data_IF_482049523123
#
_entry.id   IF_482049523123
#
_cell.length_a   1.000
_cell.length_b   1.000
_cell.length_c   1.000
_cell.angle_alpha   90.00
_cell.angle_beta   90.00
_cell.angle_gamma   90.00
#
_symmetry.space_group_name_H-M   'P 1'
#
loop_
_entity.id
_entity.type
_entity.pdbx_description
1 polymer ?
#
# COMPACT_ATOMS: atom_id res chain seq x y z
N UNK A 1 -1.64 25.96 4.03
CA UNK A 1 -1.42 24.58 3.40
C UNK A 1 -2.41 23.30 3.28
N UNK A 2 -2.38 22.86 1.99
CA UNK A 2 -3.66 21.87 1.56
C UNK A 2 -2.66 20.32 2.15
N UNK A 3 -3.23 19.94 3.46
CA UNK A 3 -3.23 18.74 3.69
C UNK A 3 -3.62 16.99 3.00
N UNK A 4 -2.58 17.14 1.69
CA UNK A 4 -2.90 16.38 0.61
C UNK A 4 -2.63 14.94 1.37
N UNK A 5 -3.86 14.07 1.62
CA UNK A 5 -3.69 12.69 1.90
C UNK A 5 -3.48 11.49 0.57
N UNK A 6 -3.38 11.85 -0.81
CA UNK A 6 -3.62 11.22 -1.73
C UNK A 6 -2.14 10.15 -1.74
N UNK A 7 -2.96 8.59 -1.79
CA UNK A 7 -2.37 7.30 -1.23
C UNK A 7 -1.18 7.43 -2.82
N UNK A 8 0.14 7.16 -2.70
CA UNK A 8 1.20 7.26 -3.79
C UNK A 8 2.15 6.09 -4.02
N UNK A 9 1.84 5.82 -5.21
CA UNK A 9 2.57 3.96 -5.92
C UNK A 9 3.80 4.78 -6.29
N UNK A 10 5.03 4.43 -5.90
CA UNK A 10 5.98 4.67 -7.12
C UNK A 10 6.34 3.42 -8.14
N UNK A 11 6.46 3.56 -9.29
CA UNK A 11 6.22 2.18 -9.93
C UNK A 11 7.86 2.65 -11.03
N UNK A 12 8.84 1.68 -10.93
CA UNK A 12 9.85 2.25 -11.54
C UNK A 12 10.81 0.51 -11.76
N UNK A 13 11.67 1.04 -13.09
CA UNK A 13 12.51 -0.02 -12.97
C UNK A 13 13.99 -0.42 -12.07
N UNK A 14 14.33 0.62 -11.51
CA UNK A 14 14.80 0.57 -10.63
C UNK A 14 14.61 -0.72 -9.08
N UNK A 15 15.61 -0.88 -9.20
CA UNK A 15 14.94 -2.27 -8.27
C UNK A 15 16.01 -2.55 -6.44
N UNK A 16 17.08 -1.59 -6.66
CA UNK A 16 18.01 -1.78 -5.42
C UNK A 16 17.51 -1.09 -4.13
N UNK A 17 17.69 -1.82 -3.25
CA UNK A 17 17.45 -1.64 -1.69
C UNK A 17 17.42 -0.14 -1.17
N UNK A 18 18.32 0.82 -1.36
CA UNK A 18 18.81 2.10 -1.54
C UNK A 18 17.86 3.45 -2.52
N UNK A 19 17.15 2.67 -3.43
CA UNK A 19 16.16 3.38 -4.26
C UNK A 19 14.63 3.31 -3.91
N UNK A 20 14.23 2.02 -3.10
CA UNK A 20 13.65 1.62 -2.46
C UNK A 20 13.17 2.61 -0.94
N UNK A 21 14.01 2.46 -0.47
CA UNK A 21 14.18 3.49 0.89
C UNK A 21 14.07 4.69 0.62
N UNK A 22 14.76 5.41 -0.77
CA UNK A 22 15.05 6.68 -0.57
C UNK A 22 13.37 6.83 -1.28
N UNK A 23 13.35 5.90 -1.94
CA UNK A 23 11.40 6.24 -2.47
C UNK A 23 10.44 6.31 -0.94
N UNK A 24 10.59 5.53 -0.02
CA UNK A 24 9.74 5.45 0.98
C UNK A 24 10.13 6.73 1.84
N UNK A 25 10.98 7.21 1.80
CA UNK A 25 11.61 7.86 3.04
C UNK A 25 10.60 9.65 2.33
N UNK A 26 10.97 9.66 0.86
CA UNK A 26 9.88 10.97 0.66
C UNK A 26 8.62 10.63 0.28
N UNK A 27 8.65 9.85 0.93
CA UNK A 27 6.70 9.50 1.33
C UNK A 27 5.56 8.92 0.11
N UNK A 28 6.22 7.84 -0.25
CA UNK A 28 5.42 6.93 -0.98
C UNK A 28 4.90 6.08 -0.14
N UNK A 29 3.76 5.36 -0.55
CA UNK A 29 3.33 4.40 0.40
C UNK A 29 3.23 2.87 -0.12
N UNK A 30 3.78 2.57 -1.30
CA UNK A 30 3.97 1.66 -1.94
C UNK A 30 5.10 1.89 -3.01
N UNK A 31 5.64 0.41 -3.18
CA UNK A 31 6.84 0.68 -4.34
C UNK A 31 6.86 -0.78 -5.61
N UNK A 32 6.57 -0.25 -6.13
CA UNK A 32 6.45 -1.62 -7.47
C UNK A 32 7.66 -1.67 -8.04
N UNK A 33 8.63 -2.67 -8.36
CA UNK A 33 9.49 -2.72 -9.88
C UNK A 33 9.17 -3.26 -10.92
N UNK A 34 9.67 -3.02 -12.41
CA UNK A 34 9.23 -3.13 -13.38
C UNK A 34 10.52 -4.48 -13.85
N UNK A 35 10.14 -5.71 -14.82
CA UNK A 35 8.64 -5.76 -15.06
C UNK A 35 7.77 -6.62 -13.99
N UNK A 36 6.09 -6.10 -13.81
CA UNK A 36 5.09 -6.87 -12.70
C UNK A 36 4.18 -7.22 -13.62
N UNK A 37 3.47 -8.17 -12.56
CA UNK A 37 2.55 -9.04 -13.14
C UNK A 37 0.99 -7.22 -12.77
N UNK A 38 0.10 -8.05 -14.37
CA UNK A 38 -1.14 -6.42 -14.02
C UNK A 38 -1.78 -7.09 -12.59
N UNK A 39 -1.92 -8.21 -11.78
CA UNK A 39 -2.61 -9.14 -10.82
C UNK A 39 -1.80 -8.35 -9.60
N UNK A 40 -0.45 -8.18 -9.41
CA UNK A 40 0.05 -7.12 -8.70
C UNK A 40 0.02 -5.82 -8.37
N UNK A 41 0.00 -5.52 -9.59
CA UNK A 41 -0.34 -4.05 -9.58
C UNK A 41 -2.05 -3.75 -9.26
N UNK A 42 -2.60 -4.35 -9.08
CA UNK A 42 -4.08 -4.34 -8.99
C UNK A 42 -4.30 -4.82 -7.50
N UNK A 43 -3.53 -5.78 -6.65
CA UNK A 43 -3.33 -5.98 -5.63
C UNK A 43 -3.02 -4.75 -4.64
N UNK A 44 -1.75 -4.41 -5.04
CA UNK A 44 -1.26 -3.39 -4.55
C UNK A 44 -1.93 -2.00 -4.29
N UNK A 45 -2.79 -1.34 -5.83
CA UNK A 45 -3.85 -0.43 -5.86
C UNK A 45 -4.85 -0.57 -4.69
N UNK A 46 -5.55 -1.81 -4.86
CA UNK A 46 -6.63 -2.39 -3.60
C UNK A 46 -5.93 -2.03 -2.19
N UNK A 47 -4.75 -2.46 -1.82
CA UNK A 47 -4.48 -2.09 -0.50
C UNK A 47 -4.24 -0.71 -0.14
N UNK A 48 -3.31 0.17 -1.03
CA UNK A 48 -3.14 1.36 -0.67
C UNK A 48 -4.52 1.97 -0.89
N UNK A 49 -5.83 1.52 -1.65
CA UNK A 49 -7.20 2.61 -1.21
C UNK A 49 -7.60 1.98 0.24
N UNK A 50 -7.63 0.84 0.36
CA UNK A 50 -7.95 0.41 1.61
C UNK A 50 -7.43 0.68 2.99
N UNK A 51 -6.27 1.38 2.79
CA UNK A 51 -5.19 1.71 3.49
C UNK A 51 -5.58 3.30 3.65
N UNK A 52 -5.77 4.43 2.78
CA UNK A 52 -6.09 5.39 2.61
C UNK A 52 -7.75 5.79 3.27
N UNK A 53 -8.28 5.20 2.73
CA UNK A 53 -9.94 5.54 3.04
C UNK A 53 -10.66 4.53 4.14
N UNK A 54 -9.39 3.91 5.20
CA UNK A 54 -9.76 3.49 6.47
C UNK A 54 -10.83 2.02 6.41
N UNK A 55 -10.62 1.83 4.52
CA UNK A 55 -11.54 0.78 4.17
C UNK A 55 -11.18 -0.70 4.72
N UNK A 56 -10.22 -0.83 6.04
CA UNK A 56 -10.70 -1.98 6.87
C UNK A 56 -11.60 -2.97 7.23
N UNK A 57 -12.37 -3.00 6.34
CA UNK A 57 -13.69 -3.74 6.22
C UNK A 57 -12.98 -4.89 6.95
N UNK A 58 -13.21 -5.38 8.34
CA UNK A 58 -13.13 -5.85 9.37
C UNK A 58 -12.61 -7.61 9.00
N UNK A 59 -11.63 -7.92 8.56
CA UNK A 59 -11.61 -9.21 8.66
C UNK A 59 -11.29 -9.49 10.11
N UNK A 60 -12.23 -9.21 11.42
CA UNK A 60 -12.48 -9.72 12.19
C UNK A 60 -13.68 -10.16 12.24
N UNK A 61 -13.59 -11.53 12.52
CA UNK A 61 -15.20 -11.91 13.03
C UNK A 61 -14.97 -12.29 14.86
N UNK A 62 -15.58 -11.19 15.15
CA UNK A 62 -15.59 -10.85 16.51
C UNK A 62 -17.05 -11.67 17.05
N UNK A 63 -17.02 -12.76 17.94
CA UNK A 63 -18.58 -13.25 18.71
C UNK A 63 -17.85 -13.20 20.28
N UNK A 64 -18.46 -11.93 20.94
CA UNK A 64 -18.16 -11.86 22.66
C UNK A 64 -16.74 -11.67 22.69
N UNK A 65 -15.75 -12.70 23.13
CA UNK A 65 -14.47 -12.59 24.27
C UNK A 65 -13.53 -12.90 23.19
N UNK A 66 -14.38 -13.33 21.68
CA UNK A 66 -13.32 -14.32 20.86
C UNK A 66 -13.08 -13.30 19.34
N UNK A 67 -11.74 -13.35 18.97
CA UNK A 67 -11.52 -12.99 18.07
C UNK A 67 -10.60 -13.59 17.20
N UNK A 68 -10.97 -13.93 15.74
CA UNK A 68 -9.84 -14.43 14.96
C UNK A 68 -9.25 -13.85 14.02
N UNK A 69 -7.95 -13.59 14.11
CA UNK A 69 -7.28 -13.60 13.04
C UNK A 69 -7.05 -15.20 11.65
#
# INVERSE_FOLDING_TARGET
>A
EKNIQTPVLILTAKDSLEDKVTGFQKGADDYLTKPFYREELIMRVKALLKRSLGLFAENQLAYKNITCN
#
